data_IF_613947350964
#
_entry.id   IF_613947350964
#
_cell.length_a   1.000
_cell.length_b   1.000
_cell.length_c   1.000
_cell.angle_alpha   90.00
_cell.angle_beta   90.00
_cell.angle_gamma   90.00
#
_symmetry.space_group_name_H-M   'P 1'
#
loop_
_entity.id
_entity.type
_entity.pdbx_description
1 polymer ?
#
# COMPACT_ATOMS: atom_id res chain seq x y z
N UNK A 1 -7.57 27.74 10.96
CA UNK A 1 -6.41 27.46 9.89
C UNK A 1 -5.56 26.20 11.66
N UNK A 2 -6.43 24.99 10.80
CA UNK A 2 -5.18 23.61 12.08
C UNK A 2 -4.23 23.33 11.21
N UNK A 3 -2.88 24.01 11.45
CA UNK A 3 -1.86 23.64 11.42
C UNK A 3 -1.90 22.08 11.96
N UNK A 4 -1.55 20.60 11.52
CA UNK A 4 -1.30 19.29 11.28
C UNK A 4 0.30 19.66 11.83
N UNK A 5 1.11 19.67 12.60
CA UNK A 5 2.30 19.61 13.02
C UNK A 5 2.96 18.01 12.44
N UNK A 6 2.34 17.03 12.05
CA UNK A 6 2.29 15.85 11.74
C UNK A 6 2.49 16.05 10.28
N UNK A 7 3.39 15.83 9.80
CA UNK A 7 3.67 15.52 8.27
C UNK A 7 3.36 14.12 7.99
N UNK A 8 2.55 14.59 7.11
CA UNK A 8 1.70 13.01 6.92
C UNK A 8 2.52 12.59 5.50
N UNK A 9 2.19 10.86 5.47
CA UNK A 9 2.37 10.13 5.00
C UNK A 9 2.10 10.37 3.89
N UNK A 10 2.59 10.38 2.41
CA UNK A 10 1.81 10.35 1.04
C UNK A 10 2.25 9.30 0.14
N UNK A 11 0.75 8.53 0.40
CA UNK A 11 1.14 7.64 -0.85
C UNK A 11 0.64 7.40 -2.08
N UNK A 12 1.27 7.00 -3.25
CA UNK A 12 0.82 6.73 -4.52
C UNK A 12 -0.17 5.40 -5.08
N UNK A 13 -0.90 5.66 -5.09
CA UNK A 13 -1.77 4.35 -5.95
C UNK A 13 -1.14 5.11 -7.21
N UNK A 14 -1.31 3.61 -7.56
CA UNK A 14 -0.74 3.62 -9.59
C UNK A 14 -1.94 2.35 -10.04
N UNK A 15 -2.91 2.81 -10.61
CA UNK A 15 -3.21 1.82 -11.76
C UNK A 15 -2.64 1.76 -13.20
N UNK A 16 -2.04 0.61 -13.88
CA UNK A 16 -1.67 0.96 -15.01
C UNK A 16 -2.47 -0.35 -15.65
N UNK A 17 -2.96 0.21 -16.80
CA UNK A 17 -3.38 -0.72 -18.05
C UNK A 17 -2.62 -1.39 -18.71
N UNK A 18 -3.03 -2.50 -18.98
CA UNK A 18 -2.17 -3.92 -19.49
C UNK A 18 -2.40 -3.53 -21.14
N UNK A 19 -3.73 -3.06 -21.65
CA UNK A 19 -3.44 -3.20 -22.94
C UNK A 19 -3.36 -1.32 -23.19
N UNK A 20 -2.78 -0.35 -23.07
CA UNK A 20 -2.79 0.84 -23.21
C UNK A 20 -1.77 1.61 -22.97
N UNK A 21 -1.65 0.88 -21.80
CA UNK A 21 -0.15 1.42 -20.65
C UNK A 21 0.02 2.84 -19.74
N UNK A 22 -2.06 3.22 -20.24
CA UNK A 22 -2.10 4.05 -19.25
C UNK A 22 -2.36 3.97 -17.72
N UNK A 23 -1.34 5.16 -17.03
CA UNK A 23 -1.15 4.84 -15.32
C UNK A 23 -1.83 6.18 -15.22
N UNK A 24 -2.91 5.96 -14.45
CA UNK A 24 -3.44 6.53 -12.99
C UNK A 24 -2.94 6.79 -11.79
N UNK A 25 -2.43 7.55 -11.25
CA UNK A 25 -2.29 7.80 -10.42
C UNK A 25 -2.92 8.59 -9.37
N UNK A 26 -2.75 8.06 -7.98
CA UNK A 26 -3.62 8.98 -7.25
C UNK A 26 -2.77 8.99 -6.03
N UNK A 27 -2.73 10.49 -5.49
CA UNK A 27 -2.04 10.48 -4.26
C UNK A 27 -2.68 10.78 -2.87
N UNK A 28 -2.70 10.04 -2.23
CA UNK A 28 -3.33 10.41 -0.39
C UNK A 28 -2.70 10.95 0.34
N UNK A 29 -2.44 11.75 1.02
CA UNK A 29 -1.81 11.98 2.52
C UNK A 29 -3.02 10.56 3.47
N UNK A 30 -2.03 10.23 4.52
CA UNK A 30 -2.47 9.14 5.38
C UNK A 30 -1.91 9.51 6.39
N UNK A 31 -1.44 9.10 7.50
CA UNK A 31 -0.82 8.87 9.29
C UNK A 31 0.03 8.14 9.37
N UNK A 32 -0.49 6.78 9.07
CA UNK A 32 0.13 5.53 9.47
C UNK A 32 0.02 4.32 8.02
N UNK A 33 0.92 3.42 7.70
CA UNK A 33 0.96 2.86 7.48
C UNK A 33 0.34 1.09 8.14
N UNK A 34 -0.88 1.12 7.90
CA UNK A 34 -1.36 0.37 8.17
C UNK A 34 -1.18 -1.49 7.85
N UNK A 35 -0.44 -2.29 8.28
CA UNK A 35 0.21 -3.72 7.24
C UNK A 35 -0.96 -4.77 7.63
N UNK A 36 -0.58 -5.71 6.70
CA UNK A 36 -1.50 -6.67 6.89
C UNK A 36 -0.51 -7.71 7.46
N UNK A 37 -0.41 -8.70 8.39
CA UNK A 37 0.66 -9.66 8.93
C UNK A 37 0.51 -11.19 8.40
N UNK A 38 -0.96 -11.45 8.51
CA UNK A 38 -1.61 -12.98 8.44
C UNK A 38 -0.50 -13.47 7.84
N UNK A 39 0.12 -13.06 6.51
CA UNK A 39 1.10 -14.07 5.65
C UNK A 39 2.38 -13.46 6.02
N UNK A 40 2.55 -12.50 6.80
CA UNK A 40 3.82 -11.90 7.07
C UNK A 40 4.48 -11.89 8.59
N UNK A 41 5.61 -12.85 8.43
CA UNK A 41 6.86 -12.89 9.61
C UNK A 41 7.19 -11.74 10.20
N UNK A 42 7.31 -10.83 9.29
CA UNK A 42 8.85 -9.78 9.82
C UNK A 42 8.33 -8.41 8.81
N UNK A 43 8.87 -7.36 9.09
CA UNK A 43 8.07 -5.89 9.00
C UNK A 43 8.47 -5.93 7.67
N UNK A 44 9.36 -6.00 6.92
CA UNK A 44 10.16 -6.09 5.41
C UNK A 44 8.96 -6.79 4.37
N UNK A 45 8.49 -7.68 4.90
CA UNK A 45 7.70 -8.66 4.19
C UNK A 45 6.40 -8.40 4.12
N UNK A 46 5.93 -7.72 5.47
CA UNK A 46 4.75 -7.21 5.21
C UNK A 46 4.81 -5.99 4.53
N UNK A 47 5.60 -4.82 4.81
CA UNK A 47 5.72 -4.03 3.95
C UNK A 47 5.91 -4.69 2.53
N UNK A 48 6.60 -5.14 1.69
CA UNK A 48 6.65 -6.27 -0.06
C UNK A 48 5.04 -6.65 -0.08
N UNK A 49 5.04 -6.95 0.79
CA UNK A 49 2.74 -7.57 0.71
C UNK A 49 2.11 -5.92 0.39
N UNK A 50 2.45 -5.08 0.94
CA UNK A 50 1.88 -4.01 1.19
C UNK A 50 1.98 -3.06 -0.31
N UNK A 51 3.28 -3.01 -0.69
CA UNK A 51 3.92 -2.36 -2.46
C UNK A 51 3.37 -3.41 -3.37
N UNK A 52 3.36 -4.71 -3.35
CA UNK A 52 3.04 -5.39 -3.95
C UNK A 52 2.13 -5.08 -5.35
N UNK A 53 2.56 -5.52 -6.62
CA UNK A 53 1.84 -5.61 -7.93
C UNK A 53 0.76 -6.39 -7.49
N UNK A 54 -0.26 -5.69 -7.42
CA UNK A 54 -1.73 -7.02 -7.65
C UNK A 54 -2.66 -6.95 -9.04
N UNK A 55 -2.71 -8.05 -9.59
CA UNK A 55 -3.56 -8.21 -11.27
C UNK A 55 -4.96 -7.79 -10.92
N UNK A 56 -5.88 -6.66 -11.83
CA UNK A 56 -6.95 -6.49 -11.62
C UNK A 56 -7.90 -7.54 -12.89
N UNK A 57 -7.62 -8.45 -13.43
CA UNK A 57 -7.34 -9.28 -14.31
C UNK A 57 -8.75 -10.26 -14.39
N UNK A 58 -9.87 -10.19 -13.61
CA UNK A 58 -11.27 -11.31 -13.71
C UNK A 58 -12.47 -10.55 -13.19
N UNK A 59 -13.30 -10.37 -13.88
CA UNK A 59 -14.55 -10.28 -14.09
C UNK A 59 -14.83 -9.05 -13.30
N UNK A 60 -15.59 -9.07 -11.68
CA UNK A 60 -15.74 -7.74 -11.28
C UNK A 60 -14.61 -6.84 -11.09
N UNK A 61 -13.35 -7.69 -10.92
CA UNK A 61 -12.22 -6.20 -10.67
C UNK A 61 -11.55 -5.90 -11.74
N UNK A 62 -11.76 -5.93 -12.96
CA UNK A 62 -11.84 -5.08 -14.05
C UNK A 62 -11.63 -4.29 -14.45
N UNK A 63 -10.31 -3.31 -14.58
CA UNK A 63 -10.13 -2.07 -14.29
C UNK A 63 -11.24 -0.65 -15.45
N UNK A 64 -12.07 -0.16 -15.11
CA UNK A 64 -12.42 0.79 -15.99
C UNK A 64 -11.63 1.64 -16.98
N UNK A 65 -11.15 1.48 -18.28
CA UNK A 65 -9.81 2.29 -18.69
C UNK A 65 -10.08 3.58 -19.04
N UNK A 66 -9.88 4.66 -18.45
CA UNK A 66 -10.28 6.06 -19.43
C UNK A 66 -10.17 5.90 -20.92
N UNK A 67 -9.03 5.46 -21.09
CA UNK A 67 -8.25 5.50 -22.08
C UNK A 67 -9.05 4.49 -23.37
N UNK A 68 -9.29 3.48 -23.47
CA UNK A 68 -9.82 2.16 -24.08
C UNK A 68 -11.41 2.59 -23.98
N UNK A 69 -11.63 2.91 -22.76
CA UNK A 69 -13.46 3.11 -22.83
C UNK A 69 -13.99 1.22 -22.21
N UNK A 70 -13.22 0.88 -21.75
CA UNK A 70 -13.69 -0.26 -21.79
C UNK A 70 -13.29 -0.99 -20.32
N UNK A 71 -13.62 -2.14 -20.12
CA UNK A 71 -13.25 -3.16 -18.88
C UNK A 71 -11.68 -3.86 -19.69
N UNK A 72 -10.48 -3.85 -18.35
CA UNK A 72 -9.66 -3.96 -18.77
C UNK A 72 -8.67 -4.67 -17.98
N UNK A 73 -7.84 -5.58 -18.08
CA UNK A 73 -6.83 -6.11 -17.30
C UNK A 73 -5.82 -4.96 -17.09
N UNK A 74 -5.50 -5.16 -15.81
CA UNK A 74 -4.72 -3.70 -15.24
C UNK A 74 -3.87 -3.93 -14.04
N UNK A 75 -2.39 -3.53 -14.13
CA UNK A 75 -1.76 -3.77 -12.52
C UNK A 75 -2.46 -2.67 -11.35
N UNK A 76 -2.44 -3.33 -10.47
CA UNK A 76 -2.92 -1.64 -9.01
C UNK A 76 -1.09 -2.10 -8.21
N UNK A 77 -0.82 -1.09 -7.81
CA UNK A 77 0.30 -0.84 -7.07
C UNK A 77 0.09 0.14 -5.86
N UNK A 78 0.43 0.05 -4.64
CA UNK A 78 0.41 1.08 -3.80
C UNK A 78 1.73 1.24 -3.34
N UNK A 79 2.62 2.48 -3.28
CA UNK A 79 3.95 2.88 -2.46
C UNK A 79 4.01 3.60 -1.81
N UNK A 80 5.12 4.17 -1.29
CA UNK A 80 5.35 5.45 -0.32
C UNK A 80 5.57 6.58 -1.47
N UNK A 81 4.88 7.42 -1.30
CA UNK A 81 5.80 8.64 -2.35
C UNK A 81 6.65 9.42 -1.46
N UNK A 82 6.12 9.39 -0.35
CA UNK A 82 7.01 10.85 0.44
C UNK A 82 6.86 9.83 2.05
N UNK A 83 8.34 9.72 2.50
CA UNK A 83 7.81 9.46 3.97
C UNK A 83 8.33 10.45 5.27
N UNK A 84 7.11 10.65 6.29
CA UNK A 84 7.92 11.26 7.08
C UNK A 84 8.75 11.34 7.82
N UNK A 85 9.24 12.23 8.46
CA UNK A 85 10.53 11.91 9.43
C UNK A 85 10.19 10.71 10.55
N UNK A 86 8.32 11.31 11.20
CA UNK A 86 8.23 10.15 11.99
C UNK A 86 7.16 9.50 11.23
N UNK A 87 7.31 8.34 10.94
CA UNK A 87 6.55 6.85 10.74
C UNK A 87 6.09 6.02 11.50
N UNK A 88 4.59 6.10 11.45
CA UNK A 88 3.95 5.45 12.71
C UNK A 88 3.54 4.08 11.21
N UNK A 89 3.56 2.81 12.02
CA UNK A 89 3.39 1.34 11.87
C UNK A 89 2.54 0.91 12.63
N UNK A 90 1.17 0.65 11.79
CA UNK A 90 -0.01 -0.24 12.63
C UNK A 90 0.14 -1.52 11.80
N UNK A 91 0.51 -2.76 12.64
CA UNK A 91 0.13 -4.01 12.34
C UNK A 91 -0.86 -4.63 12.86
N UNK A 92 -2.21 -4.82 11.98
CA UNK A 92 -3.43 -5.41 11.87
C UNK A 92 -3.21 -6.75 12.16
N UNK A 93 -3.47 -6.74 14.01
CA UNK A 93 -3.35 -7.87 14.48
C UNK A 93 -5.00 -8.48 14.82
N UNK A 94 -5.80 -7.55 14.56
CA UNK A 94 -7.08 -7.48 14.83
C UNK A 94 -8.12 -7.82 13.44
N UNK A 95 -8.60 -8.96 12.40
CA UNK A 95 -9.17 -8.53 11.01
C UNK A 95 -10.58 -9.06 11.19
N UNK A 96 -10.75 -9.15 9.99
CA UNK A 96 -12.63 -9.14 10.06
C UNK A 96 -13.11 -10.89 9.83
N UNK A 97 -12.16 -11.51 9.74
CA UNK A 97 -12.26 -13.32 10.03
C UNK A 97 -12.72 -13.74 10.41
N UNK A 98 -12.28 -13.21 12.10
CA UNK A 98 -12.72 -13.60 13.35
C UNK A 98 -12.78 -12.70 14.20
N UNK A 99 -13.93 -12.06 14.38
CA UNK A 99 -13.98 -11.13 15.31
C UNK A 99 -13.56 -11.49 16.77
N UNK A 100 -12.82 -10.68 16.99
CA UNK A 100 -11.86 -10.83 18.61
C UNK A 100 -11.14 -11.94 18.52
N UNK A 101 -10.38 -12.29 17.51
CA UNK A 101 -9.40 -13.23 17.48
C UNK A 101 -8.21 -11.99 17.25
N UNK A 102 -6.80 -12.45 18.12
CA UNK A 102 -5.63 -11.40 17.95
C UNK A 102 -4.68 -12.90 17.21
N UNK A 103 -4.07 -11.86 16.34
CA UNK A 103 -2.63 -12.52 15.80
C UNK A 103 -1.64 -12.47 17.31
N UNK A 104 -1.19 -13.33 17.49
CA UNK A 104 -0.20 -13.24 18.67
C UNK A 104 0.92 -13.73 18.44
N UNK A 105 1.18 -13.96 16.64
CA UNK A 105 2.64 -14.38 16.43
C UNK A 105 3.36 -13.50 16.26
N UNK A 106 4.88 -13.32 16.72
CA UNK A 106 5.90 -12.81 16.56
C UNK A 106 5.86 -12.09 15.08
N UNK A 107 6.56 -11.01 14.75
CA UNK A 107 6.66 -10.26 13.93
C UNK A 107 8.02 -9.41 14.05
N UNK A 108 8.61 -10.14 13.36
CA UNK A 108 10.44 -9.63 13.32
C UNK A 108 10.88 -7.70 12.81
N UNK A 109 11.52 -7.51 13.46
CA UNK A 109 11.68 -5.71 13.12
C UNK A 109 12.86 -5.73 13.78
N UNK A 110 13.98 -5.11 12.79
CA UNK A 110 15.01 -4.17 13.26
C UNK A 110 14.98 -3.26 14.06
N UNK A 111 16.05 -2.32 14.46
CA UNK A 111 16.38 -1.01 14.97
C UNK A 111 16.54 -0.07 13.63
N UNK A 112 16.74 -0.48 12.65
CA UNK A 112 16.61 0.04 11.20
C UNK A 112 15.37 -0.62 10.06
N UNK A 113 15.32 0.29 9.45
CA UNK A 113 14.05 0.32 8.34
C UNK A 113 14.29 1.03 6.97
N UNK A 114 15.34 0.20 5.77
CA UNK A 114 15.33 0.82 4.46
C UNK A 114 14.36 0.54 4.08
N UNK A 115 13.32 2.12 3.91
CA UNK A 115 12.27 2.05 2.90
C UNK A 115 12.49 2.39 1.91
N UNK A 116 13.87 2.72 0.99
CA UNK A 116 14.17 2.48 -0.45
C UNK A 116 13.04 1.64 -1.30
N UNK A 117 13.14 0.51 -1.27
CA UNK A 117 12.41 -0.78 -1.96
C UNK A 117 11.06 -0.34 -2.01
N UNK A 118 10.66 0.78 -1.03
CA UNK A 118 9.03 0.66 -0.97
C UNK A 118 8.57 2.01 -1.70
N UNK A 119 9.45 2.76 -1.65
CA UNK A 119 9.12 4.48 -2.22
C UNK A 119 9.38 4.52 -3.77
N UNK A 120 8.32 4.87 -4.28
CA UNK A 120 8.03 4.97 -5.77
C UNK A 120 7.89 6.89 -6.09
N UNK A 121 8.39 7.55 -5.19
CA UNK A 121 8.74 9.46 -5.33
C UNK A 121 10.03 9.50 -5.33
N UNK A 122 10.79 11.43 -6.04
CA UNK A 122 11.64 11.53 -6.18
C UNK A 122 12.07 11.72 -4.43
N UNK A 123 13.67 11.36 -4.03
CA UNK A 123 14.13 11.51 -2.84
C UNK A 123 14.30 12.79 -2.03
#
# INVERSE_FOLDING_TARGET
QQISFVEKLLHNKQVKCTQCSHCSNTFDPFLDLSLQIVKADSLPKALAHFTAVEELDGGQKQYQCARCKEKVRARKQLTIHKAPYVLTIHLKRFGSGEPGRKIDKKVEFGTTLNLKPYVSGPY
#
